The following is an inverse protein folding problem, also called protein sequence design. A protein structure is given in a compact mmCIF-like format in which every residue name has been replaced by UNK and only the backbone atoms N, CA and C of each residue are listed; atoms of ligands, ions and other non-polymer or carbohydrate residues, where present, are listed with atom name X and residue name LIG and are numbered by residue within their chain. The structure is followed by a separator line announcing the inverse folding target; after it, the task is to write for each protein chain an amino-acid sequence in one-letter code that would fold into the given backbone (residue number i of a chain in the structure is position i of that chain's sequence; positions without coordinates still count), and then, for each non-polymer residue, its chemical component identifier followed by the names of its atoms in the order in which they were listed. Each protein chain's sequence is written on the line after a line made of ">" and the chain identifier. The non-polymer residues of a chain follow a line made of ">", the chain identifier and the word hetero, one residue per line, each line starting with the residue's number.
data_IF_190961332645
#
_entry.id   IF_190961332645
#
_cell.length_a   1.000
_cell.length_b   1.000
_cell.length_c   1.000
_cell.angle_alpha   90.00
_cell.angle_beta   90.00
_cell.angle_gamma   90.00
#
_symmetry.space_group_name_H-M   'P 1'
#
loop_
_entity.id
_entity.type
_entity.pdbx_description
1 polymer ?
#
# COMPACT_ATOMS: atom_id res chain seq x y z
N UNK A 1 19.41 -6.15 11.74
CA UNK A 1 20.26 -5.74 10.73
C UNK A 1 21.21 -6.86 9.16
N UNK A 2 21.69 -8.04 9.71
CA UNK A 2 21.90 -8.77 9.06
C UNK A 2 21.55 -9.66 8.07
N UNK A 3 20.01 -9.85 8.83
CA UNK A 3 18.86 -10.60 7.79
C UNK A 3 17.91 -9.55 6.98
N UNK A 4 17.78 -8.10 6.86
CA UNK A 4 17.77 -7.34 6.26
C UNK A 4 18.09 -6.53 5.66
N UNK A 5 19.77 -6.79 5.61
CA UNK A 5 20.56 -5.94 4.88
C UNK A 5 20.98 -6.67 3.64
N UNK A 6 21.26 -8.25 4.41
CA UNK A 6 20.94 -9.38 2.96
C UNK A 6 19.61 -9.50 2.51
N UNK A 7 18.18 -9.15 3.07
CA UNK A 7 17.33 -9.00 2.23
C UNK A 7 17.31 -7.99 0.90
N UNK A 8 18.13 -6.96 1.80
CA UNK A 8 17.86 -5.31 0.52
C UNK A 8 18.87 -5.94 -0.42
N UNK A 9 20.40 -6.22 -0.47
CA UNK A 9 20.99 -6.55 -1.26
C UNK A 9 20.07 -7.62 -1.83
N UNK A 10 19.60 -8.91 -1.52
CA UNK A 10 19.21 -10.39 -2.90
C UNK A 10 17.75 -9.49 -3.57
N UNK A 11 17.03 -8.87 -3.00
CA UNK A 11 16.03 -7.77 -3.61
C UNK A 11 16.85 -6.79 -4.82
N UNK A 12 17.78 -5.99 -4.61
CA UNK A 12 17.80 -4.65 -5.51
C UNK A 12 17.01 -3.77 -5.11
N UNK A 13 16.38 -3.59 -4.12
CA UNK A 13 15.71 -2.67 -3.77
C UNK A 13 15.85 -1.49 -2.77
N UNK A 14 15.79 -0.31 -3.79
CA UNK A 14 15.86 1.13 -3.25
C UNK A 14 14.45 0.99 -2.62
N UNK A 15 14.12 0.90 -1.18
CA UNK A 15 13.23 0.93 -0.10
C UNK A 15 12.72 2.44 -0.06
N UNK A 16 12.83 3.46 0.08
CA UNK A 16 13.17 4.62 -0.10
C UNK A 16 12.18 5.04 -1.26
N UNK A 17 12.47 5.23 -2.67
CA UNK A 17 11.76 4.88 -4.02
C UNK A 17 10.67 4.07 -3.90
N UNK A 18 10.65 2.83 -3.17
CA UNK A 18 9.72 1.89 -3.53
C UNK A 18 8.65 2.02 -2.09
N UNK A 19 8.79 3.31 -1.60
CA UNK A 19 8.01 3.74 -0.49
C UNK A 19 6.93 4.21 -0.94
N UNK A 20 7.77 5.66 -1.58
CA UNK A 20 6.91 6.67 -2.14
C UNK A 20 6.39 6.50 -3.87
N UNK A 21 6.78 5.31 -4.29
CA UNK A 21 6.18 4.80 -5.27
C UNK A 21 4.68 3.97 -4.73
N UNK A 22 4.74 3.37 -3.65
CA UNK A 22 3.55 2.65 -3.53
C UNK A 22 2.53 3.44 -3.21
N UNK A 23 3.19 5.09 -1.98
CA UNK A 23 2.60 6.23 -1.90
C UNK A 23 1.69 6.40 -3.14
N UNK A 24 2.48 6.99 -4.43
CA UNK A 24 2.06 7.11 -5.58
C UNK A 24 1.05 6.18 -6.07
N UNK A 25 1.07 4.89 -6.18
CA UNK A 25 0.36 3.68 -6.43
C UNK A 25 -1.34 4.09 -5.50
N UNK A 26 -1.13 4.24 -4.21
CA UNK A 26 -2.16 4.48 -3.39
C UNK A 26 -3.30 5.47 -3.92
N UNK A 27 -2.31 6.57 -3.88
CA UNK A 27 -2.94 7.95 -4.30
C UNK A 27 -3.33 7.75 -6.20
N UNK A 28 -3.22 7.23 -7.24
CA UNK A 28 -3.64 6.97 -8.59
C UNK A 28 -5.23 5.77 -8.16
N UNK A 29 -4.99 4.74 -7.33
CA UNK A 29 -5.56 4.24 -6.84
C UNK A 29 -7.26 5.16 -6.22
N UNK A 30 -7.13 5.99 -5.74
CA UNK A 30 -7.99 7.20 -5.29
C UNK A 30 -8.72 7.96 -6.12
N UNK A 31 -7.50 8.24 -7.34
CA UNK A 31 -8.21 9.13 -8.41
C UNK A 31 -8.93 8.32 -9.52
N UNK A 32 -8.66 7.37 -9.42
CA UNK A 32 -9.68 6.25 -10.44
C UNK A 32 -11.13 6.58 -9.54
N UNK A 33 -11.16 5.93 -8.36
CA UNK A 33 -12.64 6.02 -7.83
C UNK A 33 -13.11 7.20 -7.73
N UNK A 34 -12.29 8.21 -7.71
CA UNK A 34 -13.09 9.60 -7.90
C UNK A 34 -13.13 10.11 -8.99
N UNK A 35 -12.82 9.93 -10.56
CA UNK A 35 -13.32 9.97 -11.83
C UNK A 35 -14.53 9.15 -12.11
N UNK A 36 -14.60 7.73 -11.36
CA UNK A 36 -15.86 7.04 -11.12
C UNK A 36 -16.90 7.79 -11.25
N UNK A 37 -16.62 8.32 -9.05
CA UNK A 37 -17.93 8.97 -8.70
C UNK A 37 -18.28 10.04 -9.68
N UNK A 38 -17.04 10.89 -10.00
CA UNK A 38 -17.48 11.99 -10.45
C UNK A 38 -18.33 12.13 -11.78
N UNK A 39 -17.61 11.29 -13.11
CA UNK A 39 -18.47 10.68 -14.45
C UNK A 39 -19.92 10.47 -14.17
N UNK A 40 -20.50 9.23 -13.25
CA UNK A 40 -21.41 8.51 -12.59
C UNK A 40 -22.42 10.16 -11.84
N UNK A 41 -22.04 10.93 -10.89
CA UNK A 41 -21.90 12.04 -10.76
C UNK A 41 -23.00 12.96 -11.56
N UNK A 42 -21.97 13.67 -12.44
CA UNK A 42 -21.80 14.27 -13.79
C UNK A 42 -22.73 14.14 -14.58
N UNK A 43 -22.61 12.69 -15.30
CA UNK A 43 -23.17 12.60 -16.21
C UNK A 43 -22.57 12.93 -17.62
N UNK A 44 -21.36 12.98 -17.41
CA UNK A 44 -20.10 13.67 -18.26
C UNK A 44 -18.75 12.01 -18.10
N UNK A 45 -18.81 11.48 -19.46
CA UNK A 45 -18.43 10.43 -19.57
C UNK A 45 -16.87 10.54 -20.06
N UNK A 46 -16.46 11.54 -20.43
CA UNK A 46 -14.47 12.63 -20.39
C UNK A 46 -13.68 11.92 -18.97
N UNK A 47 -14.19 12.03 -17.91
CA UNK A 47 -14.26 11.46 -16.56
C UNK A 47 -14.05 9.92 -16.69
N UNK A 48 -14.48 9.15 -17.29
CA UNK A 48 -13.97 7.53 -17.37
C UNK A 48 -13.09 6.94 -17.98
N UNK A 49 -12.60 8.37 -19.18
CA UNK A 49 -11.49 8.57 -20.38
C UNK A 49 -10.30 8.89 -19.49
N UNK A 50 -10.34 9.90 -18.66
CA UNK A 50 -9.54 10.44 -17.76
C UNK A 50 -9.25 9.51 -16.89
N UNK A 51 -10.23 8.40 -16.39
CA UNK A 51 -10.13 7.05 -15.38
C UNK A 51 -8.91 6.24 -15.55
N UNK A 52 -9.41 5.89 -17.11
CA UNK A 52 -8.47 4.97 -18.03
C UNK A 52 -7.37 5.10 -18.05
N UNK A 53 -6.61 6.61 -18.62
CA UNK A 53 -5.46 7.35 -18.30
C UNK A 53 -4.41 7.10 -17.32
N UNK A 54 -5.15 7.11 -15.81
CA UNK A 54 -4.69 7.48 -14.69
C UNK A 54 -4.60 5.50 -14.40
N UNK A 55 -5.20 4.99 -14.65
CA UNK A 55 -4.58 3.59 -14.73
C UNK A 55 -3.75 2.81 -15.49
N UNK A 56 -3.59 2.78 -16.18
CA UNK A 56 -2.51 2.62 -17.39
C UNK A 56 -1.01 2.99 -16.56
N UNK A 57 -1.21 4.78 -16.12
CA UNK A 57 -0.16 5.02 -15.18
C UNK A 57 0.13 4.37 -13.85
N UNK A 58 -1.12 3.92 -13.09
CA UNK A 58 -0.99 3.18 -11.72
C UNK A 58 -0.43 1.36 -12.30
N UNK A 59 -1.15 1.10 -13.72
CA UNK A 59 -0.29 -0.13 -13.85
C UNK A 59 1.31 -0.19 -14.13
N UNK A 60 1.70 0.61 -14.98
CA UNK A 60 2.96 0.83 -14.98
C UNK A 60 4.01 0.93 -13.87
N UNK A 61 3.00 1.95 -12.52
CA UNK A 61 4.36 2.33 -11.43
C UNK A 61 3.67 0.98 -10.46
N UNK A 62 2.46 0.08 -10.61
CA UNK A 62 2.62 -1.31 -10.30
C UNK A 62 3.53 -2.25 -10.65
N UNK A 63 3.78 -2.26 -11.59
CA UNK A 63 5.20 -3.13 -12.32
C UNK A 63 6.23 -2.43 -11.98
N UNK A 64 6.55 -1.29 -11.61
CA UNK A 64 7.96 -1.05 -10.97
C UNK A 64 8.12 -1.22 -9.90
N UNK A 65 7.30 -1.29 -8.83
CA UNK A 65 6.59 -1.72 -7.85
C UNK A 65 7.14 -3.03 -7.18
N UNK A 66 6.54 -3.52 -8.50
CA UNK A 66 6.66 -5.10 -7.91
C UNK A 66 7.19 -6.12 -9.48
N UNK A 67 8.56 -6.06 -9.96
CA UNK A 67 8.52 -6.71 -10.69
C UNK A 67 8.36 -8.27 -11.08
N UNK A 68 8.25 -9.07 -10.56
CA UNK A 68 8.56 -10.43 -10.22
C UNK A 68 7.44 -11.33 -9.58
N UNK A 69 6.12 -10.59 -10.01
CA UNK A 69 4.88 -11.06 -9.85
C UNK A 69 4.60 -12.83 -10.16
N UNK A 70 5.09 -13.42 -9.03
CA UNK A 70 4.13 -14.92 -9.13
C UNK A 70 2.51 -14.69 -8.56
N UNK A 71 1.61 -15.69 -9.68
CA UNK A 71 0.65 -15.31 -9.66
C UNK A 71 -0.57 -13.94 -9.00
N UNK A 72 -0.93 -14.31 -7.41
CA UNK A 72 -2.07 -13.39 -7.59
C UNK A 72 -1.19 -11.92 -6.74
N UNK A 73 -0.08 -12.16 -6.42
CA UNK A 73 0.72 -11.34 -6.12
C UNK A 73 0.63 -9.69 -6.20
N UNK A 74 1.02 -9.44 -7.51
CA UNK A 74 -0.30 -8.18 -8.10
C UNK A 74 -1.16 -7.54 -7.73
N UNK A 75 -2.63 -8.77 -7.43
CA UNK A 75 -3.66 -8.22 -7.40
C UNK A 75 -3.44 -8.03 -5.65
N UNK A 76 -2.86 -8.43 -5.06
CA UNK A 76 -2.90 -8.80 -3.41
C UNK A 76 -2.55 -7.17 -3.16
N UNK A 77 -1.39 -6.62 -3.64
CA UNK A 77 -0.65 -5.74 -3.14
C UNK A 77 -1.39 -4.71 -3.27
N UNK A 78 -2.08 -4.46 -4.56
CA UNK A 78 -2.97 -3.46 -5.04
C UNK A 78 -4.10 -3.34 -4.00
N UNK A 79 -4.47 -4.36 -3.74
CA UNK A 79 -5.61 -4.52 -2.67
C UNK A 79 -5.16 -3.78 -1.16
N UNK A 80 -4.36 -4.70 -0.90
CA UNK A 80 -3.35 -4.08 0.45
C UNK A 80 -3.11 -2.56 0.40
N UNK A 81 -2.70 -1.93 -0.52
CA UNK A 81 -2.12 -0.31 -0.99
C UNK A 81 -3.77 0.31 -0.81
N UNK A 82 -4.64 -0.47 -1.52
CA UNK A 82 -6.05 0.33 -1.33
C UNK A 82 -6.80 0.42 -0.09
N UNK A 83 -6.56 -0.82 0.82
CA UNK A 83 -7.23 -0.57 1.75
C UNK A 83 -6.17 -0.06 3.09
N UNK A 84 -4.80 0.36 3.01
CA UNK A 84 -3.84 1.05 4.13
C UNK A 84 -4.82 2.59 3.67
N UNK A 85 -4.49 3.12 2.54
CA UNK A 85 -4.95 4.58 2.07
C UNK A 85 -6.65 4.68 2.99
N UNK A 86 -7.60 3.86 2.06
CA UNK A 86 -8.80 3.66 2.94
C UNK A 86 -9.20 3.77 4.41
N UNK A 87 -8.27 3.33 5.18
CA UNK A 87 -7.99 3.60 6.51
C UNK A 87 -7.17 4.51 7.07
N UNK A 88 -6.50 4.92 6.27
CA UNK A 88 -5.87 6.17 7.05
C UNK A 88 -6.89 7.27 6.95
N UNK A 89 -7.92 7.31 5.63
CA UNK A 89 -8.40 8.69 5.71
C UNK A 89 -9.41 8.08 6.69
N UNK A 90 -10.28 7.05 7.11
CA UNK A 90 -11.42 7.04 8.19
C UNK A 90 -10.78 7.59 9.70
N UNK A 91 -9.19 7.46 9.38
CA UNK A 91 -8.67 7.51 10.82
C UNK A 91 -8.67 9.23 11.01
N UNK A 92 -8.07 9.90 9.66
CA UNK A 92 -7.72 11.35 9.88
C UNK A 92 -9.54 11.98 10.01
N UNK A 93 -10.56 11.56 9.44
CA UNK A 93 -11.96 12.14 9.80
C UNK A 93 -12.22 11.94 11.08
N UNK A 94 -11.82 10.62 11.75
CA UNK A 94 -11.85 10.35 13.03
C UNK A 94 -11.27 11.11 14.08
N UNK A 95 -10.16 11.59 13.47
CA UNK A 95 -9.20 12.54 14.54
C UNK A 95 -9.88 13.92 14.30
N UNK A 96 -9.95 14.13 13.22
CA UNK A 96 -10.61 16.06 12.98
C UNK A 96 -12.17 15.77 13.49
N UNK A 97 -13.00 15.27 14.25
CA UNK A 97 -13.87 14.58 14.87
C UNK A 97 -13.50 14.50 16.48
N UNK A 98 -12.44 14.99 17.06
CA UNK A 98 -11.65 14.57 18.27
C UNK A 98 -11.90 13.20 18.64
N UNK A 99 -12.16 12.26 18.15
CA UNK A 99 -12.38 10.90 18.44
C UNK A 99 -11.15 9.72 18.19
N UNK A 100 -10.15 10.44 19.69
CA UNK A 100 -8.81 9.84 18.99
C UNK A 100 -8.49 8.48 19.25
N UNK A 101 -9.09 7.72 19.99
CA UNK A 101 -8.98 6.79 20.17
C UNK A 101 -9.19 5.64 18.87
N UNK A 102 -10.12 5.77 18.55
CA UNK A 102 -10.98 5.25 17.18
C UNK A 102 -10.03 5.92 15.94
N UNK A 103 -9.36 7.04 16.07
CA UNK A 103 -8.67 7.30 15.05
C UNK A 103 -7.31 6.17 15.19
N UNK A 104 -7.19 6.47 16.55
CA UNK A 104 -5.56 5.50 16.41
C UNK A 104 -5.81 4.22 16.14
N UNK A 105 -7.14 3.16 16.45
CA UNK A 105 -7.05 2.02 16.12
C UNK A 105 -7.07 1.69 14.50
N UNK A 106 -7.84 2.88 13.89
CA UNK A 106 -7.49 3.09 12.24
C UNK A 106 -6.14 3.46 11.85
N UNK A 107 -5.22 3.94 12.14
CA UNK A 107 -4.34 4.05 11.87
C UNK A 107 -3.48 3.13 12.30
N UNK A 108 -3.77 2.03 13.22
CA UNK A 108 -2.71 0.89 13.83
C UNK A 108 -3.48 -0.47 12.64
N UNK A 109 -4.35 -0.42 12.05
CA UNK A 109 -5.10 -1.18 11.22
C UNK A 109 -4.24 -0.98 10.24
N UNK A 110 -4.25 0.41 9.41
CA UNK A 110 -3.60 0.56 8.13
C UNK A 110 -2.07 0.51 8.15
N UNK A 111 -1.39 0.74 9.39
CA UNK A 111 0.11 -0.04 9.48
C UNK A 111 0.08 -1.24 9.71
N UNK A 112 -0.86 -2.03 9.99
CA UNK A 112 -0.55 -3.82 10.22
C UNK A 112 -0.82 -3.96 8.35
N UNK A 113 -1.75 -3.62 7.91
CA UNK A 113 -2.04 -3.97 6.21
C UNK A 113 -0.81 -3.11 5.46
N UNK A 114 -0.48 -1.88 5.70
CA UNK A 114 0.98 -1.87 5.37
C UNK A 114 1.93 -2.31 4.87
N UNK A 115 1.97 -3.08 6.38
CA UNK A 115 3.33 -4.28 7.00
C UNK A 115 3.49 -5.68 6.12
N UNK A 116 1.95 -5.74 6.14
CA UNK A 116 1.68 -7.36 4.97
C UNK A 116 1.90 -7.01 3.57
N UNK A 117 1.80 -5.75 2.82
CA UNK A 117 2.36 -5.28 1.70
C UNK A 117 4.15 -5.35 1.82
N UNK A 118 4.48 -4.87 2.90
CA UNK A 118 6.21 -5.01 2.50
C UNK A 118 6.53 -5.99 2.39
N UNK A 119 6.27 -7.30 3.79
CA UNK A 119 6.03 -8.34 3.59
C UNK A 119 6.08 -9.36 2.26
N UNK A 120 5.30 -8.87 1.66
CA UNK A 120 5.04 -9.67 0.32
C UNK A 120 6.03 -8.82 -0.14
N UNK A 121 6.38 -7.69 -0.74
CA UNK A 121 7.26 -7.42 -1.46
C UNK A 121 8.53 -7.89 -1.12
N UNK A 122 9.01 -8.11 0.08
CA UNK A 122 10.42 -8.32 0.42
C UNK A 122 10.16 -9.88 0.07
N UNK A 123 9.27 -10.70 -0.07
CA UNK A 123 9.43 -12.35 -0.13
C UNK A 123 9.49 -12.40 1.03
N UNK A 124 8.84 -12.05 1.85
CA UNK A 124 9.10 -13.08 3.64
C UNK A 124 7.89 -14.14 3.83
N UNK A 125 6.69 -13.41 3.01
CA UNK A 125 5.66 -14.51 2.91
C UNK A 125 4.87 -14.62 1.90
N UNK A 126 4.40 -15.58 1.22
CA UNK A 126 3.37 -15.75 0.21
C UNK A 126 2.19 -15.54 0.30
N UNK A 127 1.21 -15.45 -0.88
CA UNK A 127 -0.19 -14.63 -0.83
C UNK A 127 -0.60 -15.79 -0.11
N UNK A 128 -0.53 -17.32 -0.14
CA UNK A 128 -1.14 -18.39 0.53
C UNK A 128 -1.31 -18.15 1.80
N UNK A 129 -0.31 -17.70 2.85
CA UNK A 129 0.27 -17.42 4.09
C UNK A 129 -0.16 -16.17 4.69
N UNK A 130 -0.81 -15.36 3.96
CA UNK A 130 -1.02 -14.17 4.30
C UNK A 130 -1.95 -13.91 5.40
N UNK A 131 -3.26 -15.33 6.00
CA UNK A 131 -4.36 -14.93 6.42
C UNK A 131 -3.44 -16.01 8.45
N UNK A 132 -2.21 -16.83 8.24
CA UNK A 132 -1.92 -17.15 9.17
C UNK A 132 -0.64 -15.37 9.81
N UNK A 133 -0.07 -15.01 9.09
CA UNK A 133 1.01 -13.69 9.43
C UNK A 133 -0.55 -12.55 9.68
N UNK A 134 -1.63 -12.49 9.40
CA UNK A 134 -2.25 -11.61 9.60
C UNK A 134 -2.79 -11.75 11.22
N UNK A 135 -2.55 -12.93 11.96
CA UNK A 135 -2.88 -13.35 13.43
C UNK A 135 -1.76 -12.83 14.12
N UNK A 136 -1.17 -12.84 13.41
CA UNK A 136 1.03 -12.13 14.49
C UNK A 136 1.59 -11.14 13.58
N UNK A 137 0.94 -10.37 13.94
CA UNK A 137 1.45 -9.34 12.45
C UNK A 137 2.71 -7.85 13.20
N UNK A 138 2.69 -8.55 14.70
CA UNK A 138 4.02 -7.51 15.72
C UNK A 138 5.29 -7.73 15.02
N UNK A 139 5.75 -8.97 14.42
CA UNK A 139 6.89 -8.95 14.23
C UNK A 139 7.52 -8.44 12.90
N UNK A 140 5.58 -8.21 11.94
CA UNK A 140 5.81 -7.64 10.39
C UNK A 140 6.42 -6.00 10.88
N UNK A 141 5.12 -5.62 11.91
CA UNK A 141 5.32 -4.16 12.23
C UNK A 141 6.66 -4.24 12.79
N UNK A 142 7.65 -4.32 13.31
CA UNK A 142 8.68 -4.53 13.95
C UNK A 142 9.57 -4.29 12.69
N UNK A 143 9.61 -5.05 11.50
CA UNK A 143 10.25 -4.92 10.18
C UNK A 143 10.03 -3.75 9.72
N UNK A 144 8.98 -3.21 9.67
CA UNK A 144 8.64 -2.42 8.64
C UNK A 144 9.21 -0.75 9.46
N UNK A 145 9.26 -1.21 10.65
CA UNK A 145 9.76 -0.02 11.48
C UNK A 145 11.24 -0.01 11.32
N UNK A 146 11.97 -1.24 10.99
CA UNK A 146 13.33 -1.04 11.06
C UNK A 146 13.87 -0.98 9.24
N UNK A 147 12.48 -0.78 8.41
CA UNK A 147 12.51 -0.11 7.22
C UNK A 147 12.43 1.05 6.91
N UNK A 148 11.72 1.62 7.71
CA UNK A 148 11.35 3.07 7.70
C UNK A 148 12.41 4.18 8.53
N UNK A 149 12.86 3.55 9.53
CA UNK A 149 14.07 4.23 10.05
C UNK A 149 15.75 4.18 9.55
N UNK A 150 15.43 3.53 7.74
CA UNK A 150 16.12 3.80 7.24
C UNK A 150 16.64 4.92 6.14
N UNK A 151 15.47 5.72 6.55
CA UNK A 151 15.01 7.15 5.56
C UNK A 151 16.38 8.20 6.56
N UNK A 152 16.55 7.94 7.64
CA UNK A 152 18.26 8.98 8.20
C UNK A 152 19.05 9.17 6.84
N UNK A 153 18.39 10.31 5.58
CA UNK A 153 19.14 10.97 4.54
C UNK A 153 20.51 11.96 5.78
#
# INVERSE_FOLDING_TARGET
>A
MKKIDSLKDKAGVDLSTAEDLSMAVMNLISLEEHFFFTGVKTKKDEYFDTSLEIREIRKSLLAKLMPNNEGETWCISKHLLATTMRLIEVGNKLNSESKKDKAKEMFEKAYKVYSIFWALKLKLITGEKIKETAKDSSQLEDLVAKLANCCDE
#
